data_IF_709856687723
#
_entry.id   IF_709856687723
#
_cell.length_a   1.000
_cell.length_b   1.000
_cell.length_c   1.000
_cell.angle_alpha   90.00
_cell.angle_beta   90.00
_cell.angle_gamma   90.00
#
_symmetry.space_group_name_H-M   'P 1'
#
loop_
_entity.id
_entity.type
_entity.pdbx_description
1 polymer ?
#
# COMPACT_ATOMS: atom_id res chain seq x y z
N UNK A 1 0.73 26.51 15.94
CA UNK A 1 0.99 25.38 16.97
C UNK A 1 -0.17 24.73 16.71
N UNK A 2 -0.12 23.32 16.27
CA UNK A 2 -1.46 22.63 16.55
C UNK A 2 -1.62 21.18 15.41
N UNK A 3 -0.74 20.87 14.24
CA UNK A 3 -1.19 19.80 13.30
C UNK A 3 -0.43 18.71 13.99
N UNK A 4 0.81 18.95 14.33
CA UNK A 4 2.01 17.55 14.87
C UNK A 4 1.99 17.01 15.53
N UNK A 5 0.38 16.83 16.42
CA UNK A 5 0.87 16.49 17.55
C UNK A 5 -0.85 15.25 17.15
N UNK A 6 -0.79 14.87 15.86
CA UNK A 6 -1.82 13.71 15.94
C UNK A 6 -0.62 12.35 16.02
N UNK A 7 0.19 12.46 15.75
CA UNK A 7 1.42 11.25 15.73
C UNK A 7 2.13 11.14 17.12
N UNK A 8 1.97 11.93 18.20
CA UNK A 8 2.88 11.94 19.08
C UNK A 8 1.50 11.03 20.38
N UNK A 9 1.90 9.86 20.92
CA UNK A 9 1.83 9.34 22.48
C UNK A 9 0.30 8.62 22.41
N UNK A 10 0.37 7.50 21.47
CA UNK A 10 0.56 5.81 22.55
C UNK A 10 0.58 4.61 21.82
N UNK A 11 1.98 4.03 21.51
CA UNK A 11 2.34 2.58 21.61
C UNK A 11 1.16 1.77 20.66
N UNK A 12 0.56 2.24 19.46
CA UNK A 12 -0.38 1.78 18.71
C UNK A 12 -0.01 2.73 17.05
N UNK A 13 0.45 1.39 15.88
CA UNK A 13 0.59 1.66 14.90
C UNK A 13 -0.91 1.79 14.04
N UNK A 14 -1.78 2.44 14.55
CA UNK A 14 -3.15 2.53 13.87
C UNK A 14 -3.18 3.26 12.69
N UNK A 15 -2.56 4.96 13.17
CA UNK A 15 -2.90 5.61 11.53
C UNK A 15 -1.63 5.29 10.95
N UNK A 16 -0.55 4.55 11.50
CA UNK A 16 0.22 3.80 10.37
C UNK A 16 -0.16 3.03 9.85
N UNK A 17 -1.09 2.14 9.97
CA UNK A 17 -1.81 1.43 9.04
C UNK A 17 -2.92 1.76 8.37
N UNK A 18 -3.76 2.86 8.69
CA UNK A 18 -4.80 3.30 8.41
C UNK A 18 -4.61 4.08 7.16
N UNK A 19 -2.99 4.60 7.25
CA UNK A 19 -2.60 5.58 5.78
C UNK A 19 -2.35 4.57 5.09
N UNK A 20 -1.73 3.13 4.93
CA UNK A 20 -1.02 2.67 4.08
C UNK A 20 -2.74 1.90 3.24
N UNK A 21 -4.03 1.71 4.11
CA UNK A 21 -5.20 1.53 3.86
C UNK A 21 -5.61 2.77 2.76
N UNK A 22 -5.64 3.44 3.21
CA UNK A 22 -6.21 4.61 2.67
C UNK A 22 -5.15 5.21 1.06
N UNK A 23 -4.01 5.02 0.95
CA UNK A 23 -2.94 4.96 0.00
C UNK A 23 -3.58 3.77 -1.50
N UNK A 24 -3.68 2.78 -0.48
CA UNK A 24 -4.22 1.62 -1.48
C UNK A 24 -5.82 1.64 -1.88
N UNK A 25 -6.38 2.07 -1.07
CA UNK A 25 -7.95 2.13 -1.57
C UNK A 25 -7.31 3.55 -2.84
N UNK A 26 -7.55 4.19 -2.72
CA UNK A 26 -7.64 5.79 -3.50
C UNK A 26 -6.21 5.86 -4.63
N UNK A 27 -5.56 4.67 -4.86
CA UNK A 27 -4.40 4.50 -5.38
C UNK A 27 -5.16 3.73 -6.96
N UNK A 28 -5.71 2.82 -6.30
CA UNK A 28 -6.81 1.73 -7.25
C UNK A 28 -7.77 2.55 -8.46
N UNK A 29 -8.03 3.69 -8.41
CA UNK A 29 -8.46 4.27 -9.61
C UNK A 29 -7.94 4.70 -10.51
N UNK A 30 -6.82 5.45 -9.99
CA UNK A 30 -5.13 5.99 -10.95
C UNK A 30 -5.02 4.30 -11.42
N UNK A 31 -4.42 3.62 -10.70
CA UNK A 31 -4.13 2.37 -11.26
C UNK A 31 -4.68 1.60 -12.37
N UNK A 32 -6.01 1.36 -12.19
CA UNK A 32 -7.11 1.16 -13.19
C UNK A 32 -7.45 1.35 -14.45
N UNK A 33 -7.02 3.24 -14.47
CA UNK A 33 -7.49 4.19 -15.51
C UNK A 33 -5.95 4.39 -16.32
N UNK A 34 -4.60 4.54 -15.83
CA UNK A 34 -3.42 4.44 -16.30
C UNK A 34 -3.52 3.23 -16.88
N UNK A 35 -3.57 1.89 -16.44
CA UNK A 35 -3.46 -0.06 -17.12
C UNK A 35 -5.08 0.16 -17.43
N UNK A 36 -5.78 -0.06 -17.99
CA UNK A 36 -6.51 -0.23 -18.75
C UNK A 36 -6.99 -1.82 -19.05
N UNK A 37 -5.87 -2.55 -19.68
CA UNK A 37 -5.80 -4.09 -19.00
C UNK A 37 -6.90 -4.86 -17.89
N UNK A 38 -6.21 -3.95 -17.03
CA UNK A 38 -6.88 -4.25 -15.61
C UNK A 38 -8.09 -3.82 -14.65
N UNK A 39 -8.54 -3.18 -15.83
CA UNK A 39 -10.03 -2.37 -15.60
C UNK A 39 -11.11 -3.40 -14.81
N UNK A 40 -11.27 -4.34 -15.55
CA UNK A 40 -12.04 -5.68 -14.46
C UNK A 40 -11.76 -6.13 -13.13
N UNK A 41 -10.42 -5.43 -12.69
CA UNK A 41 -10.00 -5.76 -11.24
C UNK A 41 -11.57 -4.48 -10.26
N UNK A 42 -12.29 -3.82 -11.53
CA UNK A 42 -13.22 -2.64 -10.95
C UNK A 42 -14.39 -3.17 -10.36
N UNK A 43 -14.52 -4.51 -10.64
CA UNK A 43 -15.85 -5.21 -9.89
C UNK A 43 -16.03 -5.28 -8.28
N UNK A 44 -17.42 -5.32 -7.72
CA UNK A 44 -17.38 -5.31 -6.77
C UNK A 44 -16.37 -6.12 -5.60
N UNK A 45 -16.69 -7.35 -6.28
CA UNK A 45 -16.11 -8.40 -5.76
C UNK A 45 -14.29 -8.74 -6.18
N UNK A 46 -14.11 -7.77 -6.25
CA UNK A 46 -12.65 -7.82 -7.20
C UNK A 46 -12.01 -6.69 -6.28
N UNK A 47 -12.78 -5.54 -6.15
CA UNK A 47 -11.90 -4.74 -5.48
C UNK A 47 -12.46 -5.12 -3.85
N UNK A 48 -13.07 -6.10 -3.30
CA UNK A 48 -13.06 -6.90 -2.33
C UNK A 48 -11.54 -7.63 -2.08
N UNK A 49 -11.34 -7.97 -2.74
CA UNK A 49 -10.45 -8.90 -3.23
C UNK A 49 -9.04 -7.96 -2.56
N UNK A 50 -8.76 -7.05 -4.17
CA UNK A 50 -8.12 -5.96 -3.60
C UNK A 50 -7.77 -5.11 -2.26
N UNK A 51 -8.88 -4.87 -1.69
CA UNK A 51 -8.66 -4.08 -0.47
C UNK A 51 -8.48 -5.10 0.64
N UNK A 52 -8.70 -6.22 0.72
CA UNK A 52 -7.69 -6.92 1.47
C UNK A 52 -6.42 -7.47 1.34
N UNK A 53 -5.91 -7.23 0.08
CA UNK A 53 -4.28 -7.98 0.03
C UNK A 53 -3.68 -6.70 -0.31
N UNK A 54 -3.78 -5.57 -0.80
CA UNK A 54 -3.29 -4.35 -1.38
C UNK A 54 -2.82 -3.68 -0.21
N UNK A 55 -3.54 -3.07 0.51
CA UNK A 55 -2.95 -2.47 2.18
C UNK A 55 -2.07 -3.19 2.87
N UNK A 56 -1.92 -4.72 2.63
CA UNK A 56 -1.10 -5.44 3.57
C UNK A 56 0.47 -5.24 3.27
N UNK A 57 0.07 -5.59 1.48
CA UNK A 57 1.33 -5.26 0.95
C UNK A 57 2.08 -4.27 1.36
N UNK A 58 1.23 -2.94 0.82
CA UNK A 58 1.76 -1.59 1.08
C UNK A 58 2.29 -1.42 2.71
N UNK A 59 1.28 -2.18 3.70
CA UNK A 59 2.14 -1.72 4.65
C UNK A 59 3.41 -2.89 5.40
N UNK A 60 3.12 -4.23 4.82
CA UNK A 60 4.57 -5.18 4.50
C UNK A 60 5.61 -4.27 4.21
N UNK A 61 5.34 -3.29 3.19
CA UNK A 61 6.82 -3.18 2.78
C UNK A 61 7.03 -1.58 3.36
N UNK A 62 6.54 -1.18 3.72
CA UNK A 62 6.76 0.12 4.60
C UNK A 62 7.32 -0.10 5.68
N UNK A 63 6.87 -1.33 6.55
CA UNK A 63 7.12 -1.89 7.58
C UNK A 63 8.59 -2.32 7.69
N UNK A 64 8.97 -3.37 6.12
CA UNK A 64 10.36 -3.37 6.27
C UNK A 64 11.75 -2.51 5.82
N UNK A 65 11.19 -1.63 4.89
CA UNK A 65 11.91 -0.25 5.03
C UNK A 65 11.66 0.43 6.90
N UNK A 66 11.20 0.17 7.37
CA UNK A 66 11.35 1.30 9.26
C UNK A 66 11.69 0.37 9.89
N UNK A 67 11.93 -0.65 9.28
CA UNK A 67 12.45 -1.85 10.68
C UNK A 67 11.81 -2.50 11.64
N UNK A 68 10.38 -2.47 11.25
CA UNK A 68 9.25 -2.74 12.24
C UNK A 68 8.87 -4.27 12.40
N UNK A 69 9.21 -4.99 10.84
CA UNK A 69 9.22 -6.35 11.14
C UNK A 69 10.13 -7.09 11.99
N UNK A 70 11.32 -6.44 12.39
CA UNK A 70 12.26 -7.13 13.06
C UNK A 70 11.73 -7.26 14.37
N UNK A 71 11.55 -6.01 14.64
CA UNK A 71 10.94 -6.09 16.18
C UNK A 71 9.68 -6.64 16.49
N UNK A 72 9.70 -7.90 17.21
CA UNK A 72 8.00 -8.28 17.61
C UNK A 72 7.75 -7.46 18.51
N UNK A 73 7.56 -6.84 19.03
CA UNK A 73 7.22 -5.78 19.63
C UNK A 73 6.11 -5.01 19.20
N UNK A 74 7.15 -4.17 18.44
CA UNK A 74 6.51 -3.15 17.22
C UNK A 74 5.35 -3.86 16.30
N UNK A 75 6.51 -5.22 15.37
CA UNK A 75 5.70 -5.82 14.97
C UNK A 75 3.88 -6.30 15.07
N UNK A 76 3.89 -6.62 16.86
CA UNK A 76 2.37 -7.34 17.28
C UNK A 76 1.41 -6.08 16.92
N UNK A 77 2.38 -4.72 17.84
CA UNK A 77 0.85 -4.09 17.81
C UNK A 77 1.09 -3.54 16.61
N UNK A 78 1.70 -3.57 15.04
CA UNK A 78 1.25 -2.90 14.19
C UNK A 78 0.19 -4.32 13.10
N UNK A 79 0.36 -5.60 13.63
CA UNK A 79 -0.55 -6.31 13.10
C UNK A 79 -1.98 -6.51 13.88
N UNK A 80 -2.11 -5.86 14.91
CA UNK A 80 -3.15 -5.47 15.39
C UNK A 80 -4.01 -4.28 15.32
N UNK A 81 -3.13 -3.18 15.14
CA UNK A 81 -3.80 -2.37 14.24
C UNK A 81 -4.08 -2.68 12.56
N UNK A 82 -3.30 -3.42 11.66
CA UNK A 82 -3.77 -3.80 10.57
C UNK A 82 -5.40 -4.48 10.55
N UNK A 83 -5.48 -5.17 11.51
CA UNK A 83 -6.75 -6.17 11.48
C UNK A 83 -7.81 -5.46 12.10
N UNK A 84 -7.79 -4.24 12.81
CA UNK A 84 -8.60 -3.16 12.53
C UNK A 84 -8.96 -2.52 11.27
N UNK A 85 -8.21 -2.36 9.95
CA UNK A 85 -8.24 -1.87 8.93
C UNK A 85 -8.65 -2.57 7.36
N UNK A 86 -8.61 -3.98 7.57
CA UNK A 86 -8.37 -5.14 6.66
C UNK A 86 -8.83 -6.37 7.68
N UNK A 87 -9.69 -6.85 7.27
CA UNK A 87 -10.19 -8.35 7.95
C UNK A 87 -9.96 -9.28 7.55
N UNK A 88 -9.05 -9.79 8.63
CA UNK A 88 -7.43 -10.87 8.89
C UNK A 88 -6.39 -10.30 8.92
N UNK A 89 -6.36 -8.99 8.86
CA UNK A 89 -4.96 -8.32 8.57
C UNK A 89 -3.97 -9.06 9.28
N UNK A 90 -3.88 -9.20 10.71
CA UNK A 90 -3.25 -9.90 11.79
C UNK A 90 -2.60 -11.13 10.81
N UNK A 91 -3.62 -12.16 10.26
CA UNK A 91 -3.18 -12.82 9.62
C UNK A 91 -2.09 -13.07 8.37
N UNK A 92 -2.57 -11.96 7.74
CA UNK A 92 -2.41 -11.61 6.22
C UNK A 92 -1.10 -10.91 6.33
N UNK A 93 -0.99 -9.91 7.31
CA UNK A 93 0.67 -9.17 7.36
C UNK A 93 1.75 -10.30 7.86
N UNK A 94 1.56 -11.18 8.86
CA UNK A 94 2.21 -12.37 9.81
C UNK A 94 2.29 -13.43 8.18
N UNK A 95 1.91 -13.54 7.16
CA UNK A 95 1.94 -14.85 6.45
C UNK A 95 3.08 -13.58 5.22
N UNK A 96 2.83 -12.23 5.04
CA UNK A 96 3.20 -11.49 4.17
C UNK A 96 4.72 -11.23 4.65
N UNK A 97 5.04 -11.61 6.25
CA UNK A 97 6.43 -11.05 7.19
C UNK A 97 7.08 -12.69 6.72
N UNK A 98 6.40 -13.76 6.80
CA UNK A 98 7.38 -14.95 6.90
C UNK A 98 7.47 -15.15 5.74
N UNK A 99 6.69 -14.98 4.34
CA UNK A 99 7.18 -14.95 3.12
C UNK A 99 8.70 -14.00 2.57
N UNK A 100 8.39 -12.69 2.87
CA UNK A 100 9.92 -12.13 3.20
C UNK A 100 10.64 -12.58 3.86
N UNK A 101 10.63 -13.04 4.90
CA UNK A 101 12.17 -13.83 5.64
C UNK A 101 12.20 -14.47 4.78
N UNK A 102 11.28 -15.46 4.57
CA UNK A 102 12.01 -17.04 3.98
C UNK A 102 12.65 -16.75 2.20
N UNK A 103 12.65 -15.59 1.91
CA UNK A 103 13.48 -15.78 0.56
C UNK A 103 15.48 -14.89 1.57
N UNK A 104 15.66 -14.93 2.54
CA UNK A 104 17.33 -14.84 3.16
C UNK A 104 17.27 -13.40 2.31
N UNK A 105 16.96 -12.71 2.31
CA UNK A 105 17.44 -11.83 1.20
C UNK A 105 18.05 -10.57 1.92
N UNK A 106 19.65 -10.29 1.72
CA UNK A 106 20.57 -8.92 2.31
C UNK A 106 20.01 -7.63 1.66
N UNK A 107 18.64 -7.76 0.52
CA UNK A 107 18.74 -6.62 -0.16
C UNK A 107 17.76 -5.77 0.88
N UNK A 108 17.97 -4.40 0.53
CA UNK A 108 17.37 -2.94 0.79
C UNK A 108 16.05 -3.15 0.20
N UNK A 109 16.03 -3.73 -1.15
CA UNK A 109 14.56 -3.33 -2.19
C UNK A 109 14.12 -4.40 -2.14
N UNK A 110 13.03 -4.96 -1.57
CA UNK A 110 11.94 -6.00 -1.35
C UNK A 110 10.40 -5.83 -2.41
N UNK A 111 10.54 -4.35 -3.04
CA UNK A 111 9.46 -4.66 -3.73
C UNK A 111 8.55 -5.35 -4.86
N UNK A 112 9.45 -6.01 -5.61
CA UNK A 112 9.91 -7.42 -6.38
C UNK A 112 9.13 -8.43 -5.68
N UNK A 113 9.60 -8.72 -4.75
CA UNK A 113 8.90 -9.42 -3.33
C UNK A 113 7.62 -9.32 -3.36
N UNK A 114 7.39 -8.03 -2.08
CA UNK A 114 6.01 -7.67 -2.54
C UNK A 114 4.94 -7.55 -3.43
N UNK A 115 5.40 -7.23 -4.58
CA UNK A 115 4.38 -7.24 -5.44
C UNK A 115 4.32 -8.81 -6.26
N UNK A 116 5.20 -9.65 -5.59
CA UNK A 116 4.76 -10.91 -6.11
C UNK A 116 4.21 -11.36 -5.23
N UNK A 117 4.33 -11.27 -4.05
CA UNK A 117 3.37 -11.74 -2.90
C UNK A 117 2.25 -11.40 -3.26
N UNK A 118 1.64 -10.10 -3.63
CA UNK A 118 0.59 -9.78 -3.93
C UNK A 118 0.03 -10.45 -5.23
N UNK A 119 0.67 -10.31 -6.23
CA UNK A 119 -0.02 -11.22 -7.52
C UNK A 119 0.09 -12.75 -6.92
N UNK A 120 0.66 -13.40 -6.48
CA UNK A 120 0.27 -14.87 -6.04
C UNK A 120 -1.05 -14.97 -5.19
N UNK A 121 -1.12 -14.39 -3.99
CA UNK A 121 -2.25 -13.89 -3.54
C UNK A 121 -3.68 -13.68 -4.19
N UNK A 122 -3.39 -12.29 -5.10
CA UNK A 122 -4.43 -12.35 -5.84
C UNK A 122 -5.09 -13.64 -6.72
N UNK A 123 -4.08 -13.98 -7.56
CA UNK A 123 -3.91 -15.74 -8.07
C UNK A 123 -4.65 -16.63 -7.75
N UNK A 124 -5.02 -16.24 -6.17
CA UNK A 124 -5.92 -17.75 -5.26
C UNK A 124 -7.67 -17.25 -5.65
N UNK A 125 -7.62 -16.15 -5.62
CA UNK A 125 -9.07 -15.44 -5.31
C UNK A 125 -9.66 -14.77 -6.68
N UNK A 126 -9.00 -14.62 -7.54
CA UNK A 126 -9.48 -13.86 -8.75
C UNK A 126 -10.14 -14.75 -9.54
N UNK A 127 -10.94 -14.86 -10.93
CA UNK A 127 -10.91 -15.17 -12.10
C UNK A 127 -9.95 -15.68 -13.03
N UNK A 128 -10.38 -16.79 -13.58
CA UNK A 128 -8.97 -16.96 -14.62
C UNK A 128 -8.22 -16.16 -15.23
N UNK A 129 -9.49 -15.30 -15.86
CA UNK A 129 -9.22 -14.25 -16.48
C UNK A 129 -8.48 -13.30 -16.62
N UNK A 130 -8.36 -13.24 -14.86
CA UNK A 130 -7.22 -11.93 -14.38
C UNK A 130 -6.37 -12.79 -14.00
N UNK A 131 -6.42 -14.15 -13.11
CA UNK A 131 -5.05 -14.91 -12.89
C UNK A 131 -4.07 -14.81 -13.66
N UNK A 132 -3.93 -14.84 -14.94
CA UNK A 132 -2.62 -14.69 -16.02
C UNK A 132 -2.35 -13.32 -15.88
N UNK A 133 -3.28 -12.47 -16.06
CA UNK A 133 -2.99 -10.34 -16.02
C UNK A 133 -2.15 -10.54 -14.72
N UNK A 134 -2.78 -10.96 -13.58
CA UNK A 134 -2.06 -10.28 -12.92
C UNK A 134 -0.69 -10.99 -12.13
N UNK A 135 -0.89 -12.25 -12.63
CA UNK A 135 0.43 -13.08 -12.68
C UNK A 135 1.88 -12.57 -13.63
N UNK A 136 1.70 -11.97 -14.88
CA UNK A 136 2.33 -11.27 -15.50
C UNK A 136 3.40 -10.31 -15.06
N UNK A 137 4.44 -10.44 -15.71
CA UNK A 137 5.78 -9.68 -15.35
C UNK A 137 5.43 -8.97 -15.29
N UNK A 138 4.44 -7.56 -16.31
CA UNK A 138 4.20 -6.35 -16.40
C UNK A 138 3.44 -5.91 -15.39
N UNK A 139 2.76 -6.53 -13.98
CA UNK A 139 1.75 -6.79 -13.19
C UNK A 139 2.86 -6.28 -12.10
N UNK A 140 3.51 -7.31 -12.06
CA UNK A 140 4.61 -7.48 -11.08
C UNK A 140 6.05 -6.38 -11.31
N UNK A 141 5.97 -5.88 -11.99
CA UNK A 141 6.66 -4.33 -12.36
C UNK A 141 6.26 -2.76 -12.37
N UNK A 142 4.50 -3.14 -12.35
CA UNK A 142 4.24 -1.58 -12.05
C UNK A 142 3.88 -1.83 -10.36
N UNK A 143 3.45 -2.94 -9.56
CA UNK A 143 3.55 -2.93 -8.22
C UNK A 143 4.87 -2.75 -7.59
N UNK A 144 5.80 -3.27 -8.24
CA UNK A 144 6.97 -3.28 -7.66
C UNK A 144 7.71 -1.86 -7.48
N UNK A 145 7.41 -1.10 -8.96
CA UNK A 145 7.71 0.21 -9.09
C UNK A 145 6.86 1.21 -8.36
N UNK A 146 5.32 1.18 -8.24
CA UNK A 146 4.51 1.54 -7.16
C UNK A 146 4.66 1.91 -5.96
N UNK A 147 5.24 0.82 -5.24
CA UNK A 147 5.84 0.80 -3.67
C UNK A 147 7.14 1.36 -3.96
N UNK A 148 7.97 1.30 -4.04
CA UNK A 148 9.56 1.24 -4.49
C UNK A 148 9.17 3.02 -4.65
N UNK A 149 8.60 3.96 -5.68
CA UNK A 149 8.52 5.19 -5.79
C UNK A 149 7.82 5.76 -4.68
N UNK A 150 6.58 5.40 -4.18
CA UNK A 150 5.97 5.13 -2.85
C UNK A 150 6.31 5.81 -1.67
N UNK A 151 7.51 4.64 -1.44
CA UNK A 151 8.14 4.87 -0.25
C UNK A 151 9.87 4.91 -0.62
N UNK A 152 10.51 5.55 -1.72
CA UNK A 152 11.95 6.00 -1.81
C UNK A 152 12.07 7.41 -0.86
N UNK A 153 13.57 7.27 -0.24
CA UNK A 153 14.13 8.00 1.05
C UNK A 153 14.48 9.01 0.48
N UNK A 154 14.26 9.40 -0.68
CA UNK A 154 15.10 10.71 -1.33
C UNK A 154 14.13 11.90 -1.21
N UNK A 155 13.21 12.26 -0.91
CA UNK A 155 12.65 13.19 -0.62
C UNK A 155 11.04 13.13 -1.04
N UNK A 156 10.44 12.28 -1.96
CA UNK A 156 9.26 12.38 -2.40
C UNK A 156 8.49 11.18 -1.75
N UNK A 157 8.57 10.38 -0.57
CA UNK A 157 7.73 9.36 -0.03
C UNK A 157 6.06 10.17 0.20
N UNK A 158 5.10 9.18 0.15
CA UNK A 158 3.99 9.14 0.37
C UNK A 158 3.51 10.64 1.19
N UNK A 159 4.31 10.00 2.40
CA UNK A 159 3.91 11.01 3.68
C UNK A 159 4.65 12.33 3.92
N UNK A 160 5.44 12.27 3.11
CA UNK A 160 6.79 13.76 2.96
C UNK A 160 5.61 14.47 2.09
N UNK A 161 5.22 14.26 0.79
CA UNK A 161 4.54 14.42 0.08
C UNK A 161 2.77 15.04 0.60
N UNK A 162 2.11 14.35 1.48
CA UNK A 162 1.01 15.36 2.24
C UNK A 162 1.49 15.76 3.24
N UNK A 163 2.32 15.66 3.59
CA UNK A 163 3.07 16.42 4.82
C UNK A 163 3.35 18.32 4.50
N UNK A 164 3.44 18.04 3.27
CA UNK A 164 4.07 19.65 2.55
C UNK A 164 2.93 20.46 1.55
N UNK A 165 1.92 19.45 1.42
CA UNK A 165 0.85 19.69 0.45
C UNK A 165 -0.66 20.02 0.56
N UNK A 166 -1.16 19.34 1.98
CA UNK A 166 -2.06 19.37 2.80
C UNK A 166 -2.05 20.33 3.84
N UNK A 167 -2.61 21.46 3.39
CA UNK A 167 -3.06 22.88 4.07
C UNK A 167 -4.31 23.02 5.39
N UNK A 168 -5.74 21.70 5.40
CA UNK A 168 -6.30 22.04 4.71
C UNK A 168 -6.87 20.81 6.88
N UNK A 169 -8.00 21.23 7.28
CA UNK A 169 -8.57 20.42 8.70
C UNK A 169 -8.94 19.10 8.02
N UNK A 170 -8.65 18.14 8.57
CA UNK A 170 -9.16 16.34 8.52
C UNK A 170 -10.48 16.26 9.54
N UNK A 171 -10.86 17.25 10.08
CA UNK A 171 -12.40 17.36 11.18
C UNK A 171 -13.24 17.68 10.13
N UNK A 172 -12.73 18.38 8.84
CA UNK A 172 -14.09 19.15 8.37
C UNK A 172 -14.33 17.98 6.86
N UNK A 173 -15.17 18.03 6.73
CA UNK A 173 -15.37 17.43 5.31
C UNK A 173 -15.10 18.04 3.71
N UNK A 174 -14.53 19.28 3.80
CA UNK A 174 -13.88 19.64 2.94
C UNK A 174 -12.04 19.36 3.00
N UNK A 175 -11.98 19.22 4.00
CA UNK A 175 -10.40 18.75 4.79
C UNK A 175 -10.06 17.11 4.46
N UNK A 176 -11.12 16.26 4.68
CA UNK A 176 -11.17 15.15 4.07
C UNK A 176 -11.26 14.93 2.51
N UNK A 177 -12.03 15.76 1.83
CA UNK A 177 -12.21 15.66 0.55
C UNK A 177 -10.62 16.04 0.11
N UNK A 178 -10.69 17.11 0.19
CA UNK A 178 -8.92 18.17 -0.11
C UNK A 178 -7.57 16.78 -0.18
N UNK A 179 -7.62 15.79 1.39
CA UNK A 179 -7.00 14.78 1.77
C UNK A 179 -7.37 13.90 0.84
N UNK A 180 -8.43 13.29 0.41
CA UNK A 180 -8.57 12.03 -0.62
C UNK A 180 -8.00 12.56 -2.00
N UNK A 181 -8.24 13.39 -2.36
CA UNK A 181 -8.10 14.64 -3.44
C UNK A 181 -6.18 14.37 -4.33
N UNK A 182 -5.26 15.11 -2.83
CA UNK A 182 -4.40 14.66 -2.91
C UNK A 182 -3.89 13.54 -3.61
N UNK A 183 -4.25 12.45 -2.32
CA UNK A 183 -3.70 11.08 -2.70
C UNK A 183 -4.16 10.74 -3.76
N UNK A 184 -4.95 10.35 -4.44
CA UNK A 184 -5.29 10.31 -5.86
C UNK A 184 -4.66 11.21 -6.64
N UNK A 185 -4.68 11.87 -6.81
CA UNK A 185 -3.21 13.03 -7.71
C UNK A 185 -2.07 12.61 -7.52
N UNK A 186 -1.47 11.97 -6.61
CA UNK A 186 -0.39 11.32 -6.15
C UNK A 186 -0.06 10.23 -6.45
N UNK A 187 -1.27 9.32 -6.71
CA UNK A 187 -0.73 7.87 -6.93
C UNK A 187 -0.99 8.58 -8.97
N UNK A 188 -1.98 8.75 -8.98
CA UNK A 188 -1.92 9.48 -10.61
C UNK A 188 -0.38 9.82 -11.56
N UNK A 189 0.05 10.61 -10.66
CA UNK A 189 1.39 11.03 -10.80
C UNK A 189 2.52 9.98 -11.24
N UNK A 190 2.34 9.20 -9.38
CA UNK A 190 3.38 7.55 -9.72
C UNK A 190 3.07 6.95 -10.98
N UNK A 191 1.88 6.79 -11.05
CA UNK A 191 1.22 5.58 -12.09
C UNK A 191 1.65 6.27 -13.72
N UNK A 192 1.43 7.12 -14.04
CA UNK A 192 2.11 8.07 -15.09
C UNK A 192 3.41 8.23 -15.38
N UNK A 193 4.31 7.74 -14.46
CA UNK A 193 6.08 7.67 -14.55
C UNK A 193 5.88 6.42 -14.75
N UNK A 194 5.19 5.52 -13.92
CA UNK A 194 5.52 4.01 -14.17
C UNK A 194 5.24 3.77 -15.66
N UNK A 195 3.92 4.20 -16.57
CA UNK A 195 3.60 3.77 -17.61
C UNK A 195 4.78 4.66 -18.70
N UNK A 196 5.11 5.73 -18.83
CA UNK A 196 6.76 5.87 -19.20
C UNK A 196 7.60 4.68 -19.17
N UNK A 197 8.00 4.36 -18.66
CA UNK A 197 8.80 3.26 -18.29
C UNK A 197 8.74 1.82 -18.21
N UNK A 198 7.21 1.27 -18.83
CA UNK A 198 6.79 -0.45 -19.00
C UNK A 198 6.26 -0.48 -19.91
#
# INVERSE_FOLDING_TARGET
MGILNLFKKKSNYDNYAYEKKILSVLSFGPFTNTFSEYSELQSEQNMKIWDALFPVAICGYSAQIDGLIENPKEFDSLKKSMNKQVTQGNELLADYAMFIKSQNLNSKDLSHFSAFWLSKNLQLYLPENLKSKVGDIKFLNIISLFLKLSFNKEKANFRNYLDTTFKSDLKTKTGMNEYASLIELYSNNIFESIKEKV
#
